data_IF_105684134450
#
_entry.id   IF_105684134450
#
_cell.length_a   1.000
_cell.length_b   1.000
_cell.length_c   1.000
_cell.angle_alpha   90.00
_cell.angle_beta   90.00
_cell.angle_gamma   90.00
#
_symmetry.space_group_name_H-M   'P 1'
#
loop_
_entity.id
_entity.type
_entity.pdbx_description
1 polymer ?
#
# COMPACT_ATOMS: atom_id res chain seq x y z
N UNK A 1 24.28 -8.43 8.01
CA UNK A 1 23.30 -8.21 8.30
C UNK A 1 22.82 -8.48 9.50
N UNK A 2 23.26 -9.94 9.63
CA UNK A 2 22.71 -10.40 10.95
C UNK A 2 23.49 -10.05 12.36
N UNK A 3 25.26 -9.88 11.98
CA UNK A 3 26.37 -9.85 12.82
C UNK A 3 25.73 -8.06 13.19
N UNK A 4 25.12 -7.37 12.29
CA UNK A 4 25.31 -5.78 12.79
C UNK A 4 23.89 -5.76 13.18
N UNK A 5 22.83 -6.49 13.10
CA UNK A 5 21.74 -6.63 14.21
C UNK A 5 22.15 -7.11 15.81
N UNK A 6 23.34 -8.07 15.84
CA UNK A 6 23.69 -8.93 17.25
C UNK A 6 24.55 -7.56 17.65
N UNK A 7 25.30 -7.01 16.83
CA UNK A 7 26.10 -5.80 17.82
C UNK A 7 25.63 -4.54 17.58
N UNK A 8 24.27 -3.96 17.14
CA UNK A 8 23.69 -3.05 17.60
C UNK A 8 23.12 -3.26 18.47
N UNK A 9 22.15 -4.46 18.60
CA UNK A 9 21.31 -4.67 19.81
C UNK A 9 22.21 -4.86 20.97
N UNK A 10 23.57 -5.40 20.97
CA UNK A 10 24.25 -5.19 21.80
C UNK A 10 25.22 -3.94 22.38
N UNK A 11 24.78 -3.04 21.27
CA UNK A 11 25.42 -1.44 21.74
C UNK A 11 23.81 -0.40 22.51
N UNK A 12 22.71 -0.99 21.56
CA UNK A 12 21.62 -0.36 22.12
C UNK A 12 21.25 -0.85 23.88
N UNK A 13 21.25 -1.90 23.79
CA UNK A 13 21.18 -2.88 25.18
C UNK A 13 22.28 -2.09 26.22
N UNK A 14 23.63 -2.11 25.53
CA UNK A 14 24.79 -1.49 26.92
C UNK A 14 24.66 -0.11 26.93
N UNK A 15 23.68 0.78 26.41
CA UNK A 15 23.47 1.91 26.83
C UNK A 15 22.33 2.38 27.77
N UNK A 16 21.47 1.45 27.37
CA UNK A 16 20.35 1.50 28.29
C UNK A 16 20.33 0.65 29.67
N UNK A 17 20.58 -0.42 29.63
CA UNK A 17 20.96 -1.14 30.96
C UNK A 17 21.74 -0.32 31.70
N UNK A 18 21.05 -0.20 33.51
CA UNK A 18 21.99 -0.03 34.68
C UNK A 18 22.78 -1.02 34.92
N UNK A 19 23.38 -0.25 35.80
CA UNK A 19 24.26 -1.27 37.00
C UNK A 19 23.26 -2.53 37.49
N UNK A 20 23.72 -3.58 37.59
CA UNK A 20 25.07 -4.22 37.14
C UNK A 20 25.30 -4.30 35.74
N UNK A 21 24.39 -4.43 34.93
CA UNK A 21 24.95 -4.44 33.48
C UNK A 21 25.26 -3.44 32.65
N UNK A 22 25.64 -2.38 33.09
CA UNK A 22 25.60 -1.22 32.40
C UNK A 22 26.97 -1.01 31.88
N UNK A 23 26.96 -0.84 30.61
CA UNK A 23 28.01 -1.45 29.27
C UNK A 23 28.90 -2.79 29.91
N UNK A 24 27.76 -3.63 29.96
CA UNK A 24 28.40 -5.05 29.89
C UNK A 24 27.34 -5.59 29.04
N UNK A 25 27.32 -5.95 27.94
CA UNK A 25 26.40 -6.53 26.83
C UNK A 25 27.40 -6.78 25.76
N UNK A 26 27.65 -7.85 24.95
CA UNK A 26 28.45 -8.11 24.63
C UNK A 26 27.85 -9.40 23.43
N UNK A 27 28.35 -9.62 22.39
CA UNK A 27 27.93 -9.94 20.91
C UNK A 27 28.59 -11.81 21.21
N UNK A 28 27.96 -12.69 21.40
CA UNK A 28 28.20 -14.03 21.78
C UNK A 28 29.60 -14.44 20.55
N UNK A 29 30.40 -15.12 21.80
CA UNK A 29 31.19 -15.44 22.98
C UNK A 29 31.32 -14.91 24.02
N UNK A 30 31.59 -13.48 23.56
CA UNK A 30 31.85 -12.38 24.52
C UNK A 30 33.29 -12.84 25.04
N UNK A 31 33.68 -12.08 26.25
CA UNK A 31 34.85 -12.40 26.74
C UNK A 31 34.73 -13.50 28.20
N UNK A 32 35.48 -14.28 27.72
CA UNK A 32 35.55 -15.75 28.84
C UNK A 32 35.64 -15.37 30.52
N UNK A 33 36.63 -14.26 30.24
CA UNK A 33 36.66 -14.01 32.14
C UNK A 33 36.29 -13.36 33.13
N UNK A 34 35.15 -13.03 33.23
CA UNK A 34 34.08 -11.42 33.74
C UNK A 34 34.06 -11.94 35.41
N UNK A 35 34.48 -11.63 36.30
CA UNK A 35 34.71 -11.24 37.38
C UNK A 35 33.13 -10.48 37.74
N UNK A 36 32.74 -10.09 36.73
CA UNK A 36 31.55 -9.50 36.61
C UNK A 36 30.02 -10.02 36.21
N UNK A 37 28.82 -9.99 36.48
CA UNK A 37 27.74 -10.31 35.34
C UNK A 37 27.42 -9.31 33.89
N UNK A 38 27.76 -10.19 32.59
CA UNK A 38 27.33 -9.79 31.58
C UNK A 38 25.98 -10.04 30.99
N UNK A 39 26.06 -9.54 29.48
CA UNK A 39 24.65 -9.91 28.78
C UNK A 39 25.60 -10.38 27.38
N UNK A 40 25.13 -11.67 27.07
CA UNK A 40 25.51 -12.09 25.36
C UNK A 40 24.67 -12.19 24.62
N UNK A 41 24.46 -11.76 23.50
CA UNK A 41 23.69 -11.57 22.39
C UNK A 41 24.04 -11.89 21.30
N UNK A 42 23.31 -12.93 20.56
CA UNK A 42 23.64 -14.22 19.67
C UNK A 42 22.11 -14.31 19.34
N UNK A 43 21.99 -14.41 17.09
CA UNK A 43 21.27 -15.00 16.70
C UNK A 43 21.50 -16.64 16.71
N UNK A 44 20.52 -17.27 16.94
CA UNK A 44 20.36 -19.04 16.76
C UNK A 44 20.18 -19.19 15.81
N UNK A 45 19.21 -18.94 14.96
CA UNK A 45 18.21 -19.14 13.97
C UNK A 45 17.84 -18.48 12.88
N UNK A 46 17.43 -18.45 11.80
CA UNK A 46 17.29 -17.37 11.06
C UNK A 46 16.22 -18.20 10.25
N UNK A 47 14.94 -18.02 10.15
CA UNK A 47 13.88 -18.21 9.31
C UNK A 47 13.77 -17.38 8.45
N UNK A 48 13.45 -18.11 7.21
CA UNK A 48 13.05 -17.00 5.72
C UNK A 48 11.65 -16.91 5.67
N UNK A 49 11.15 -16.15 5.89
CA UNK A 49 9.24 -15.92 5.68
C UNK A 49 8.74 -15.99 4.58
N UNK A 50 7.78 -16.92 4.05
CA UNK A 50 7.39 -16.87 2.76
C UNK A 50 6.74 -15.69 2.63
N UNK A 51 6.74 -15.51 1.26
CA UNK A 51 6.13 -14.17 0.30
C UNK A 51 4.75 -14.64 0.18
N UNK A 52 3.96 -13.60 0.78
CA UNK A 52 2.97 -13.66 0.06
C UNK A 52 2.78 -13.55 -1.31
N UNK A 53 1.98 -14.98 -1.89
CA UNK A 53 2.01 -14.73 -3.10
C UNK A 53 0.92 -14.03 -3.85
N UNK A 54 1.20 -12.93 -4.69
CA UNK A 54 0.55 -11.89 -5.37
C UNK A 54 0.83 -10.34 -5.14
N UNK A 55 0.76 -9.37 -6.12
CA UNK A 55 1.11 -8.62 -5.91
C UNK A 55 2.21 -7.91 -5.18
N UNK A 56 3.01 -8.62 -4.58
CA UNK A 56 4.24 -8.49 -4.04
C UNK A 56 5.54 -8.07 -5.03
N UNK A 57 5.23 -7.15 -6.25
CA UNK A 57 6.34 -7.04 -7.17
C UNK A 57 6.73 -5.53 -6.89
N UNK A 58 7.81 -5.37 -6.41
CA UNK A 58 8.76 -3.96 -6.42
C UNK A 58 9.78 -4.45 -5.41
N UNK A 59 10.64 -3.50 -6.15
CA UNK A 59 11.99 -3.58 -5.16
C UNK A 59 11.89 -2.85 -4.03
N UNK A 60 12.38 -2.91 -2.95
CA UNK A 60 12.01 -1.93 -1.65
C UNK A 60 13.10 -1.18 -1.18
N UNK A 61 12.32 0.30 -1.02
CA UNK A 61 13.25 1.24 -0.49
C UNK A 61 13.37 1.14 0.94
N UNK A 62 14.67 1.25 1.09
CA UNK A 62 15.58 0.88 2.81
C UNK A 62 16.16 2.29 2.55
N UNK A 63 17.08 2.01 4.16
CA UNK A 63 17.60 3.54 4.22
C UNK A 63 19.11 3.34 4.11
N UNK A 64 20.03 3.84 3.36
CA UNK A 64 21.29 4.50 2.73
C UNK A 64 20.93 4.08 1.13
N UNK A 65 19.90 4.23 0.43
CA UNK A 65 19.75 4.06 -1.08
C UNK A 65 18.62 4.59 -1.26
N UNK A 66 18.33 5.86 -1.85
CA UNK A 66 17.34 6.69 -2.92
C UNK A 66 16.67 5.02 -3.96
N UNK A 67 17.66 4.73 -4.34
CA UNK A 67 17.09 3.56 -5.39
C UNK A 67 16.85 2.22 -4.54
N UNK A 68 15.70 1.35 -4.73
CA UNK A 68 15.33 0.30 -4.20
C UNK A 68 16.15 -1.09 -4.22
N UNK A 69 16.39 -1.83 -3.28
CA UNK A 69 17.59 -2.91 -3.63
C UNK A 69 16.47 -4.26 -2.85
N UNK A 70 17.46 -5.18 -3.10
CA UNK A 70 17.19 -6.63 -2.95
C UNK A 70 17.60 -6.65 -1.61
N UNK A 71 16.36 -7.30 -0.88
CA UNK A 71 16.13 -7.68 0.68
C UNK A 71 15.97 -9.02 0.83
N UNK A 72 16.16 -9.68 2.19
CA UNK A 72 15.58 -11.15 2.33
C UNK A 72 14.84 -10.87 3.73
N UNK A 73 13.36 -10.95 3.79
CA UNK A 73 12.32 -11.17 4.88
C UNK A 73 13.30 -12.52 5.49
N UNK A 74 13.10 -12.13 7.13
CA UNK A 74 13.97 -12.83 7.89
C UNK A 74 13.19 -12.81 8.95
N UNK A 75 13.31 -14.11 9.89
CA UNK A 75 12.81 -14.09 11.40
C UNK A 75 14.08 -14.81 11.98
N UNK A 76 14.51 -14.10 12.58
CA UNK A 76 15.97 -14.52 13.78
C UNK A 76 15.29 -14.43 15.03
N UNK A 77 15.68 -15.97 15.75
CA UNK A 77 15.41 -16.20 17.14
C UNK A 77 16.92 -15.64 17.33
N UNK A 78 16.64 -14.80 18.44
CA UNK A 78 17.83 -14.08 19.41
C UNK A 78 17.76 -14.88 21.06
N UNK A 79 19.47 -15.13 20.98
CA UNK A 79 19.29 -15.69 22.43
C UNK A 79 20.28 -13.98 22.97
N UNK A 80 19.25 -13.41 24.66
CA UNK A 80 19.82 -12.84 24.88
C UNK A 80 20.49 -13.46 26.48
N UNK A 81 21.81 -13.73 26.70
CA UNK A 81 21.88 -15.24 27.75
C UNK A 81 22.63 -13.86 28.67
N UNK A 82 22.74 -14.15 30.00
CA UNK A 82 23.23 -13.99 31.33
C UNK A 82 24.15 -14.39 31.74
N UNK A 83 25.25 -13.98 31.46
CA UNK A 83 26.72 -14.58 32.09
C UNK A 83 27.05 -14.19 33.44
N UNK A 84 26.51 -15.14 34.64
CA UNK A 84 26.87 -14.75 36.03
C UNK A 84 28.38 -14.47 36.15
N UNK A 85 28.19 -13.50 37.41
CA UNK A 85 29.86 -13.79 37.67
C UNK A 85 30.68 -14.35 38.23
N UNK A 86 31.64 -15.18 38.60
CA UNK A 86 32.09 -16.50 39.29
C UNK A 86 31.81 -16.58 40.89
N UNK A 87 31.45 -15.42 41.52
CA UNK A 87 31.23 -15.06 43.08
C UNK A 87 29.45 -14.94 43.13
N UNK A 88 28.84 -14.94 41.66
CA UNK A 88 27.71 -14.37 41.62
C UNK A 88 26.51 -15.39 42.56
N UNK A 89 25.65 -14.20 43.04
CA UNK A 89 24.51 -15.24 43.59
C UNK A 89 23.68 -15.40 42.89
N UNK A 90 22.83 -16.43 42.95
CA UNK A 90 21.73 -16.61 42.54
C UNK A 90 20.68 -15.39 42.38
N UNK A 91 20.70 -14.39 43.11
CA UNK A 91 19.47 -13.34 43.74
C UNK A 91 20.27 -12.54 42.41
N UNK A 92 21.65 -11.94 41.98
CA UNK A 92 22.12 -11.33 41.46
C UNK A 92 21.90 -11.73 39.96
N UNK A 93 21.99 -12.90 39.74
CA UNK A 93 21.44 -13.35 38.33
C UNK A 93 20.27 -13.27 37.74
N UNK A 94 19.12 -13.13 39.17
CA UNK A 94 18.07 -13.02 38.51
C UNK A 94 17.35 -11.30 38.34
N UNK A 95 17.85 -10.76 39.69
CA UNK A 95 18.10 -9.28 38.99
C UNK A 95 18.32 -8.68 37.69
N UNK A 96 19.30 -9.49 37.41
CA UNK A 96 20.08 -9.19 36.19
C UNK A 96 19.03 -9.06 34.53
N UNK A 97 18.28 -10.21 35.02
CA UNK A 97 17.19 -10.96 33.86
C UNK A 97 16.24 -10.20 34.43
N UNK A 98 15.61 -9.68 35.32
CA UNK A 98 14.75 -8.59 35.47
C UNK A 98 14.90 -7.21 34.53
N UNK A 99 16.32 -6.38 35.34
CA UNK A 99 16.49 -5.41 34.50
C UNK A 99 16.22 -5.69 32.88
N UNK A 100 16.90 -7.14 32.55
CA UNK A 100 16.92 -7.22 31.24
C UNK A 100 15.66 -7.56 30.51
N UNK A 101 14.57 -7.96 31.10
CA UNK A 101 13.15 -8.02 30.67
C UNK A 101 12.41 -6.95 30.84
N UNK A 102 12.52 -6.26 31.50
CA UNK A 102 11.79 -4.50 32.11
C UNK A 102 12.15 -3.83 30.63
N UNK A 103 13.92 -3.80 30.11
CA UNK A 103 14.43 -2.97 29.09
C UNK A 103 13.39 -3.44 27.45
N UNK A 104 13.93 -4.44 27.73
CA UNK A 104 13.22 -5.64 26.55
C UNK A 104 11.84 -5.19 26.14
N UNK A 105 11.00 -5.17 26.86
CA UNK A 105 9.80 -4.41 27.21
C UNK A 105 9.08 -3.19 26.43
N UNK A 106 10.80 -2.27 26.56
CA UNK A 106 10.36 -0.75 26.53
C UNK A 106 9.79 -0.94 24.91
N UNK A 107 8.94 0.24 24.29
CA UNK A 107 7.47 0.56 23.49
C UNK A 107 9.51 0.94 22.35
N UNK A 108 10.38 1.18 22.37
CA UNK A 108 10.89 1.34 21.38
C UNK A 108 12.24 0.16 20.75
N UNK A 109 11.99 -0.74 21.87
CA UNK A 109 12.78 -2.07 21.66
C UNK A 109 11.46 -3.08 21.05
N UNK A 110 10.51 -2.99 21.43
CA UNK A 110 9.31 -3.76 21.18
C UNK A 110 9.39 -3.47 19.61
N UNK A 111 9.34 -2.26 19.09
CA UNK A 111 8.94 -1.58 17.53
C UNK A 111 10.26 -1.47 17.09
N UNK A 112 11.39 -2.12 17.61
CA UNK A 112 12.43 -2.07 17.49
C UNK A 112 13.06 -0.80 16.33
N UNK A 113 12.37 0.67 16.85
CA UNK A 113 13.05 1.53 16.70
C UNK A 113 14.22 2.25 17.69
N UNK A 114 14.55 1.42 18.50
CA UNK A 114 15.45 1.79 19.05
C UNK A 114 17.15 1.54 18.16
N UNK A 115 16.67 0.38 17.45
CA UNK A 115 17.48 -0.01 16.69
C UNK A 115 18.24 0.25 15.51
N UNK A 116 17.33 1.87 15.15
CA UNK A 116 17.17 2.40 13.67
C UNK A 116 18.82 3.25 13.86
N UNK A 117 19.28 3.36 12.74
CA UNK A 117 20.83 3.98 12.54
C UNK A 117 20.27 5.04 11.51
N UNK A 118 21.36 6.11 11.83
CA UNK A 118 21.33 6.84 10.59
C UNK A 118 22.13 6.16 9.49
N UNK A 119 21.75 5.77 7.87
CA UNK A 119 22.67 5.46 6.58
C UNK A 119 22.17 3.94 6.62
N UNK A 120 23.52 3.39 6.12
CA UNK A 120 22.73 1.97 5.92
C UNK A 120 23.36 1.11 6.90
N UNK A 121 22.67 0.83 7.81
CA UNK A 121 22.70 -0.41 8.92
C UNK A 121 22.28 -1.88 8.53
N UNK A 122 22.03 -2.40 7.12
CA UNK A 122 21.86 -3.71 6.56
C UNK A 122 20.28 -4.19 7.03
N UNK A 123 19.51 -3.75 7.89
CA UNK A 123 18.38 -4.60 8.34
C UNK A 123 17.24 -3.18 8.80
N UNK A 124 16.03 -3.76 8.68
CA UNK A 124 14.87 -2.71 9.28
C UNK A 124 14.21 -3.92 9.85
N UNK A 125 13.68 -3.68 11.27
CA UNK A 125 12.96 -4.68 11.87
C UNK A 125 11.44 -4.08 11.91
N UNK A 126 10.62 -4.61 12.08
CA UNK A 126 9.37 -4.84 12.07
C UNK A 126 8.97 -4.74 13.61
N UNK A 127 9.44 -5.41 14.46
CA UNK A 127 9.57 -6.13 15.65
C UNK A 127 10.82 -6.99 16.48
N UNK A 128 11.06 -6.42 18.00
CA UNK A 128 11.86 -7.59 18.58
C UNK A 128 10.99 -7.87 19.84
N UNK A 129 10.25 -8.93 20.42
CA UNK A 129 9.52 -9.23 20.97
C UNK A 129 10.49 -10.25 21.95
N UNK A 130 10.40 -10.80 23.14
CA UNK A 130 10.65 -11.58 24.15
C UNK A 130 9.49 -12.58 23.88
N UNK A 131 10.00 -13.80 23.40
CA UNK A 131 9.35 -14.78 23.30
C UNK A 131 9.30 -15.75 24.93
N UNK A 132 10.38 -16.09 25.13
CA UNK A 132 10.26 -17.26 26.22
C UNK A 132 12.04 -16.63 27.40
N UNK A 133 11.59 -17.06 28.15
CA UNK A 133 13.16 -17.03 29.30
C UNK A 133 13.09 -18.50 30.29
N UNK A 134 13.90 -18.33 30.50
CA UNK A 134 14.95 -19.69 31.35
C UNK A 134 15.64 -18.93 32.30
N UNK A 135 15.13 -19.07 33.74
CA UNK A 135 15.68 -18.32 34.53
C UNK A 135 16.82 -19.18 35.62
N UNK A 136 16.70 -21.13 35.39
CA UNK A 136 16.93 -21.78 35.71
C UNK A 136 17.38 -22.43 34.13
N UNK A 137 18.48 -22.60 34.23
CA UNK A 137 18.54 -23.21 32.58
C UNK A 137 18.58 -24.78 32.78
N UNK A 138 17.81 -25.59 32.03
CA UNK A 138 17.92 -27.49 32.56
C UNK A 138 19.35 -28.11 32.52
N UNK A 139 20.14 -27.55 31.91
CA UNK A 139 21.09 -28.41 31.59
C UNK A 139 22.69 -27.78 33.03
N UNK A 140 23.66 -28.21 32.96
CA UNK A 140 24.62 -28.01 33.72
C UNK A 140 25.32 -26.66 33.60
N UNK A 141 25.76 -26.36 32.08
CA UNK A 141 26.29 -25.95 31.79
C UNK A 141 25.93 -24.28 31.03
N UNK A 142 24.50 -24.46 31.41
CA UNK A 142 23.69 -23.49 29.93
C UNK A 142 23.46 -22.45 30.73
N UNK A 143 23.42 -21.43 30.37
CA UNK A 143 22.77 -20.17 30.93
C UNK A 143 21.45 -19.39 30.49
N UNK A 144 21.57 -19.09 31.85
CA UNK A 144 19.82 -18.15 32.17
C UNK A 144 19.80 -17.45 30.64
N UNK A 145 18.45 -17.18 30.17
CA UNK A 145 17.90 -16.78 28.91
C UNK A 145 17.33 -15.76 28.99
N UNK A 146 17.02 -15.27 27.29
CA UNK A 146 15.90 -14.81 27.08
C UNK A 146 16.24 -15.19 25.33
N UNK A 147 14.77 -15.13 25.25
CA UNK A 147 15.12 -15.35 23.50
C UNK A 147 13.88 -14.58 23.29
N UNK A 148 14.00 -14.26 21.87
CA UNK A 148 13.63 -12.83 21.59
C UNK A 148 13.72 -13.22 19.89
N UNK A 149 11.88 -12.89 19.63
CA UNK A 149 11.81 -13.10 18.02
C UNK A 149 12.29 -11.58 17.40
N UNK A 150 13.49 -11.57 16.56
CA UNK A 150 13.13 -10.15 15.87
C UNK A 150 12.87 -10.36 14.03
N UNK A 151 11.93 -10.24 13.97
CA UNK A 151 11.23 -10.06 12.36
C UNK A 151 11.80 -8.89 11.77
N UNK A 152 12.06 -8.79 10.54
CA UNK A 152 12.26 -7.55 9.47
C UNK A 152 12.55 -7.98 8.23
N UNK A 153 13.47 -6.89 7.54
CA UNK A 153 13.75 -6.80 6.45
C UNK A 153 15.48 -6.91 6.34
N UNK A 154 16.52 -7.68 5.56
CA UNK A 154 17.86 -8.16 5.66
C UNK A 154 18.46 -7.68 4.76
N UNK A 155 19.42 -6.97 4.31
CA UNK A 155 20.31 -6.83 3.17
C UNK A 155 21.50 -6.43 3.19
N UNK A 156 22.77 -7.17 2.40
CA UNK A 156 24.40 -6.59 3.08
C UNK A 156 24.20 -4.94 2.83
N UNK A 157 25.34 -4.60 4.07
CA UNK A 157 25.02 -3.15 4.00
C UNK A 157 25.84 -2.50 3.05
N UNK A 158 25.63 -1.05 2.22
CA UNK A 158 26.18 -0.63 1.27
C UNK A 158 25.56 -1.11 -0.15
N UNK A 159 25.08 -2.03 -0.08
CA UNK A 159 24.46 -2.93 -1.27
C UNK A 159 23.76 -1.82 -2.00
N UNK A 160 23.73 -1.37 -3.29
CA UNK A 160 23.77 -0.84 -4.23
C UNK A 160 22.26 -1.37 -4.62
N UNK A 161 21.16 -0.17 -4.60
CA UNK A 161 19.69 -0.21 -4.73
C UNK A 161 19.65 -0.64 -6.62
N UNK A 162 18.85 -0.50 -7.29
CA UNK A 162 18.34 -0.79 -8.89
C UNK A 162 17.57 -0.02 -9.35
N UNK A 163 18.25 1.31 -9.89
CA UNK A 163 17.39 1.74 -10.43
C UNK A 163 16.39 1.27 -11.21
N UNK A 164 14.69 1.99 -10.95
CA UNK A 164 13.59 1.50 -11.40
C UNK A 164 13.69 2.27 -13.14
N UNK A 165 12.55 1.16 -13.75
CA UNK A 165 12.48 2.01 -15.15
C UNK A 165 11.82 3.40 -14.90
N UNK A 166 12.02 3.96 -15.46
CA UNK A 166 11.85 5.83 -15.59
C UNK A 166 9.91 5.76 -16.10
N UNK A 167 9.54 5.96 -15.13
CA UNK A 167 8.35 6.50 -15.35
C UNK A 167 7.64 7.46 -15.78
N UNK A 168 8.06 7.41 -17.50
CA UNK A 168 8.12 8.78 -18.24
C UNK A 168 6.55 9.03 -18.54
N UNK A 169 5.48 8.31 -18.29
CA UNK A 169 3.94 8.90 -18.17
C UNK A 169 3.24 7.97 -17.34
N UNK A 170 2.43 8.60 -16.46
CA UNK A 170 1.08 7.93 -16.17
C UNK A 170 -0.55 8.53 -16.25
N UNK A 171 -1.31 7.56 -17.31
CA UNK A 171 -2.20 8.06 -16.89
C UNK A 171 -2.96 8.03 -16.11
N UNK A 172 -3.89 8.97 -15.36
CA UNK A 172 -4.73 9.10 -14.02
C UNK A 172 -6.15 9.39 -15.09
N UNK A 173 -6.70 7.97 -14.51
CA UNK A 173 -8.17 8.37 -15.38
C UNK A 173 -9.05 8.02 -14.00
N UNK A 174 -9.39 9.16 -13.47
CA UNK A 174 -10.31 9.77 -11.93
C UNK A 174 -11.38 10.31 -12.56
N UNK A 175 -12.80 8.98 -12.42
CA UNK A 175 -14.06 9.91 -12.60
C UNK A 175 -14.29 9.31 -11.09
N UNK A 176 -15.10 11.14 -10.46
CA UNK A 176 -15.91 11.21 -9.52
C UNK A 176 -16.42 12.27 -10.40
N UNK A 177 -17.93 12.40 -10.89
CA UNK A 177 -18.70 12.74 -11.45
C UNK A 177 -20.22 13.17 -11.03
N UNK A 178 -20.88 14.04 -10.64
CA UNK A 178 -22.61 14.14 -10.47
C UNK A 178 -22.70 14.23 -11.90
N UNK A 179 -23.21 13.36 -12.74
CA UNK A 179 -23.51 13.56 -13.90
C UNK A 179 -24.92 14.15 -13.97
N UNK A 180 -25.87 15.17 -14.70
CA UNK A 180 -27.01 15.17 -14.62
C UNK A 180 -27.21 15.56 -15.80
N UNK A 181 -28.76 15.16 -15.67
CA UNK A 181 -29.39 15.33 -17.18
C UNK A 181 -30.58 16.16 -17.21
N UNK A 182 -30.89 17.14 -18.16
CA UNK A 182 -31.61 18.57 -18.25
C UNK A 182 -31.97 18.39 -19.30
N UNK A 183 -33.60 18.77 -19.37
CA UNK A 183 -34.60 19.35 -18.61
C UNK A 183 -34.73 17.49 -17.47
N UNK A 184 -34.62 17.42 -16.22
CA UNK A 184 -34.83 16.35 -15.36
C UNK A 184 -35.92 16.70 -14.26
N UNK A 185 -37.09 16.10 -13.88
CA UNK A 185 -37.82 14.80 -14.64
C UNK A 185 -38.20 14.95 -16.35
N UNK A 186 -37.91 14.03 -17.14
CA UNK A 186 -38.59 14.45 -18.28
C UNK A 186 -40.11 13.61 -18.20
N UNK A 187 -40.63 14.71 -18.58
CA UNK A 187 -41.91 14.21 -19.16
C UNK A 187 -42.79 13.94 -20.68
N UNK A 188 -42.26 12.86 -20.91
CA UNK A 188 -42.29 12.70 -22.55
C UNK A 188 -43.31 11.39 -22.89
N UNK A 189 -45.00 11.77 -23.34
CA UNK A 189 -45.37 10.63 -24.38
C UNK A 189 -44.67 10.39 -25.85
N UNK A 190 -45.47 9.08 -26.47
CA UNK A 190 -46.04 8.70 -27.52
C UNK A 190 -46.01 9.46 -28.23
N UNK A 191 -44.84 9.63 -29.74
CA UNK A 191 -44.93 10.60 -30.70
C UNK A 191 -44.95 11.97 -30.16
N UNK A 192 -44.41 12.37 -29.05
CA UNK A 192 -44.14 13.51 -28.65
C UNK A 192 -42.90 14.14 -30.07
N UNK A 193 -43.04 15.70 -30.27
CA UNK A 193 -41.73 16.21 -30.92
C UNK A 193 -40.43 15.75 -30.18
N UNK A 194 -39.23 16.23 -31.23
CA UNK A 194 -37.87 15.83 -30.84
C UNK A 194 -37.81 16.93 -29.35
N UNK A 195 -37.05 15.96 -28.58
CA UNK A 195 -36.61 16.58 -26.78
C UNK A 195 -35.20 16.99 -26.98
N UNK A 196 -34.98 18.22 -27.05
CA UNK A 196 -33.44 18.39 -26.43
C UNK A 196 -32.92 18.32 -25.35
N UNK A 197 -31.65 17.28 -24.91
CA UNK A 197 -31.15 16.91 -24.02
C UNK A 197 -30.00 17.63 -23.41
N UNK A 198 -29.68 17.79 -22.50
CA UNK A 198 -28.25 18.27 -21.99
C UNK A 198 -27.24 17.68 -20.78
N UNK A 199 -26.63 16.72 -20.93
CA UNK A 199 -25.79 16.24 -19.88
C UNK A 199 -24.98 17.58 -19.73
N UNK A 200 -25.10 17.75 -18.04
CA UNK A 200 -23.87 18.92 -17.18
C UNK A 200 -22.95 17.77 -16.71
N UNK A 201 -21.70 17.95 -17.05
CA UNK A 201 -20.55 17.39 -16.79
C UNK A 201 -20.18 18.03 -15.57
N UNK A 202 -19.77 17.57 -13.86
CA UNK A 202 -19.26 18.47 -13.14
C UNK A 202 -17.60 18.44 -13.38
N UNK A 203 -17.24 19.53 -12.93
CA UNK A 203 -15.89 19.65 -13.30
C UNK A 203 -14.38 18.74 -13.05
N UNK A 204 -13.86 18.06 -14.11
CA UNK A 204 -13.03 16.90 -14.04
C UNK A 204 -12.36 16.88 -15.28
N UNK A 205 -10.94 16.61 -15.85
CA UNK A 205 -10.72 16.60 -16.94
C UNK A 205 -9.36 15.28 -16.80
N UNK A 206 -9.01 14.94 -17.79
CA UNK A 206 -8.13 13.43 -18.00
C UNK A 206 -6.93 14.73 -17.39
N UNK A 207 -6.10 13.95 -16.32
CA UNK A 207 -4.47 14.44 -16.14
C UNK A 207 -3.69 13.97 -16.61
N UNK A 208 -2.68 14.20 -17.41
CA UNK A 208 -1.65 13.48 -17.85
C UNK A 208 -0.29 13.90 -16.97
N UNK A 209 0.22 13.08 -16.24
CA UNK A 209 1.17 13.31 -15.42
C UNK A 209 2.48 12.87 -16.43
N UNK A 210 3.36 13.91 -16.18
CA UNK A 210 4.61 13.92 -17.09
C UNK A 210 6.02 15.06 -16.24
N UNK A 211 6.57 15.05 -16.46
CA UNK A 211 7.49 16.34 -16.21
C UNK A 211 7.32 17.43 -15.55
N UNK A 212 6.40 18.16 -17.20
CA UNK A 212 5.47 18.92 -17.29
C UNK A 212 4.29 19.05 -16.66
N UNK A 213 3.74 20.74 -16.10
CA UNK A 213 2.75 20.75 -15.20
C UNK A 213 1.48 20.16 -15.80
N UNK A 214 0.93 19.29 -15.04
CA UNK A 214 -0.53 18.34 -15.38
C UNK A 214 -1.38 18.76 -16.07
N UNK A 215 -1.37 18.75 -17.40
CA UNK A 215 -2.82 19.38 -18.19
C UNK A 215 -3.94 18.40 -18.22
N UNK A 216 -4.77 19.30 -17.74
CA UNK A 216 -6.36 19.07 -17.66
C UNK A 216 -6.53 18.62 -19.23
N UNK A 217 -7.02 17.85 -19.43
CA UNK A 217 -8.12 18.04 -20.76
C UNK A 217 -9.11 17.92 -20.60
N UNK A 218 -9.97 18.79 -21.01
CA UNK A 218 -11.38 18.64 -20.34
C UNK A 218 -11.99 17.22 -21.26
N UNK A 219 -13.07 16.33 -21.03
CA UNK A 219 -13.83 15.69 -21.57
C UNK A 219 -13.92 16.01 -23.18
N UNK A 220 -13.48 15.74 -24.02
CA UNK A 220 -13.51 16.02 -25.04
C UNK A 220 -14.86 15.73 -26.15
N UNK A 221 -14.95 14.52 -25.26
CA UNK A 221 -16.51 13.65 -26.18
C UNK A 221 -17.04 13.06 -24.79
N UNK A 222 -18.58 13.00 -24.83
CA UNK A 222 -19.20 11.70 -24.23
C UNK A 222 -19.84 10.57 -25.60
N UNK A 223 -20.21 9.16 -25.07
CA UNK A 223 -20.53 8.48 -25.70
C UNK A 223 -21.78 8.67 -25.21
N UNK A 224 -23.25 8.48 -26.34
CA UNK A 224 -24.15 8.14 -25.24
C UNK A 224 -25.15 7.43 -26.12
N UNK A 225 -26.20 6.46 -25.68
CA UNK A 225 -26.70 5.33 -26.53
C UNK A 225 -28.29 5.47 -25.68
N UNK A 226 -29.46 5.10 -26.53
CA UNK A 226 -30.48 4.48 -25.84
C UNK A 226 -31.01 3.01 -25.79
N UNK A 227 -31.08 2.59 -24.54
CA UNK A 227 -31.32 1.29 -24.73
C UNK A 227 -32.51 0.69 -24.25
N UNK A 228 -33.17 -0.45 -24.32
CA UNK A 228 -34.23 -1.05 -23.12
C UNK A 228 -33.68 -1.41 -22.23
N UNK A 229 -34.57 -2.41 -21.07
CA UNK A 229 -34.36 -2.25 -19.80
C UNK A 229 -33.20 -3.69 -19.94
N UNK A 230 -33.47 -4.68 -21.04
CA UNK A 230 -32.75 -5.23 -21.14
C UNK A 230 -31.25 -5.08 -22.15
N UNK A 231 -31.11 -3.92 -22.11
CA UNK A 231 -29.92 -3.59 -22.53
C UNK A 231 -29.63 -3.57 -24.18
N UNK A 232 -30.67 -3.95 -24.75
CA UNK A 232 -30.83 -3.81 -26.48
C UNK A 232 -30.73 -2.46 -26.79
N UNK A 233 -30.58 -2.20 -28.10
CA UNK A 233 -31.24 -1.08 -28.28
C UNK A 233 -32.50 -0.56 -28.30
N UNK A 234 -32.77 0.62 -27.94
CA UNK A 234 -33.97 0.67 -27.15
C UNK A 234 -34.85 1.63 -28.49
N UNK A 235 -36.11 1.94 -27.94
CA UNK A 235 -37.29 2.66 -29.17
C UNK A 235 -37.35 3.53 -29.41
N UNK A 236 -36.85 4.53 -28.74
CA UNK A 236 -36.25 5.71 -29.33
C UNK A 236 -35.12 5.93 -29.88
N UNK A 237 -34.81 7.21 -30.68
CA UNK A 237 -33.76 7.60 -31.59
C UNK A 237 -33.32 8.77 -30.79
N UNK A 238 -31.77 9.00 -30.62
CA UNK A 238 -30.99 9.70 -30.39
C UNK A 238 -30.40 10.45 -32.06
N UNK A 239 -30.20 12.63 -31.75
CA UNK A 239 -29.49 12.87 -32.65
C UNK A 239 -28.94 14.21 -32.38
N UNK A 240 -27.77 14.25 -33.40
CA UNK A 240 -26.89 15.48 -32.61
C UNK A 240 -25.19 14.60 -32.45
N UNK A 241 -23.87 14.87 -32.49
CA UNK A 241 -23.05 14.38 -32.46
C UNK A 241 -22.78 13.66 -34.01
N UNK A 242 -21.37 13.24 -33.65
CA UNK A 242 -21.04 11.97 -34.80
C UNK A 242 -22.00 10.63 -34.37
N UNK A 243 -22.11 9.88 -35.48
CA UNK A 243 -22.52 8.14 -35.09
C UNK A 243 -21.47 7.29 -35.00
N UNK A 244 -21.75 6.57 -33.86
CA UNK A 244 -21.01 5.93 -33.39
C UNK A 244 -21.53 4.10 -34.19
N UNK A 245 -21.00 3.18 -33.39
CA UNK A 245 -21.27 1.65 -33.65
C UNK A 245 -22.52 1.95 -32.75
N UNK A 246 -23.68 0.43 -32.83
CA UNK A 246 -24.59 0.51 -32.40
C UNK A 246 -25.79 1.48 -31.60
N UNK A 247 -26.03 2.01 -32.49
CA UNK A 247 -26.88 3.32 -32.42
C UNK A 247 -26.17 4.69 -31.27
N UNK A 248 -24.93 4.41 -30.83
CA UNK A 248 -24.68 5.39 -30.15
C UNK A 248 -24.10 6.47 -30.65
N UNK A 249 -24.35 7.46 -30.55
CA UNK A 249 -23.91 9.00 -30.31
C UNK A 249 -22.55 9.73 -29.82
N UNK A 250 -21.78 9.80 -30.62
CA UNK A 250 -20.96 10.84 -29.58
C UNK A 250 -20.71 12.58 -29.91
N UNK A 251 -20.98 12.97 -28.69
CA UNK A 251 -21.24 14.24 -28.30
C UNK A 251 -19.92 15.63 -27.58
N UNK A 252 -19.69 15.85 -28.60
CA UNK A 252 -18.15 17.03 -28.34
C UNK A 252 -19.28 17.42 -26.64
N UNK A 253 -18.40 17.69 -25.74
CA UNK A 253 -18.41 18.19 -24.64
C UNK A 253 -18.06 19.98 -24.61
N UNK A 254 -18.61 20.81 -24.68
CA UNK A 254 -18.21 21.84 -24.80
C UNK A 254 -19.06 22.72 -23.47
N UNK A 255 -18.26 23.74 -23.10
CA UNK A 255 -18.98 24.71 -21.59
C UNK A 255 -18.84 24.06 -20.66
N UNK A 256 -18.97 22.69 -20.04
CA UNK A 256 -19.39 21.47 -19.31
C UNK A 256 -20.68 20.98 -19.44
N UNK A 257 -21.14 20.88 -20.93
CA UNK A 257 -22.56 20.78 -21.44
C UNK A 257 -21.85 19.92 -22.64
N UNK A 258 -23.15 18.63 -23.15
CA UNK A 258 -23.03 18.02 -24.15
C UNK A 258 -24.44 17.96 -24.56
N UNK A 259 -24.74 18.52 -25.80
CA UNK A 259 -25.78 19.00 -26.02
C UNK A 259 -26.49 17.72 -27.00
N UNK A 260 -27.55 17.19 -27.07
CA UNK A 260 -28.03 16.43 -28.08
C UNK A 260 -29.84 16.06 -28.34
N UNK A 261 -30.50 15.27 -29.15
CA UNK A 261 -31.51 15.33 -29.15
C UNK A 261 -32.23 13.81 -29.11
N UNK A 262 -33.29 13.93 -28.79
CA UNK A 262 -34.13 12.20 -28.41
C UNK A 262 -35.15 12.67 -28.80
N UNK A 263 -35.38 11.53 -30.04
CA UNK A 263 -36.97 11.47 -30.65
C UNK A 263 -37.86 10.22 -29.75
N UNK A 264 -38.76 10.73 -29.12
CA UNK A 264 -39.36 9.91 -28.56
C UNK A 264 -40.34 8.89 -29.53
N UNK A 265 -40.23 7.31 -29.29
CA UNK A 265 -41.16 6.77 -30.05
C UNK A 265 -42.82 6.84 -30.15
N UNK A 266 -42.78 5.91 -31.27
CA UNK A 266 -44.68 6.22 -31.92
C UNK A 266 -45.72 5.37 -30.89
N UNK A 267 -45.15 4.85 -29.67
CA UNK A 267 -45.52 3.46 -28.93
C UNK A 267 -44.89 3.84 -27.74
N UNK A 268 -45.81 3.42 -26.30
CA UNK A 268 -45.57 3.82 -25.38
C UNK A 268 -44.04 2.71 -25.07
N UNK A 269 -43.04 3.45 -24.17
CA UNK A 269 -41.62 2.67 -24.00
C UNK A 269 -40.71 2.64 -22.99
N UNK A 270 -39.70 1.67 -21.85
CA UNK A 270 -39.14 1.86 -20.92
C UNK A 270 -37.94 2.26 -21.32
N UNK A 271 -37.28 3.38 -22.09
CA UNK A 271 -36.11 3.63 -22.64
C UNK A 271 -34.91 3.80 -21.10
N UNK A 272 -34.05 3.90 -21.81
CA UNK A 272 -32.83 4.17 -20.78
C UNK A 272 -31.56 4.78 -21.62
N UNK A 273 -31.57 6.20 -21.33
CA UNK A 273 -30.55 7.00 -21.46
C UNK A 273 -28.77 6.41 -20.99
N UNK A 274 -27.95 5.82 -21.36
CA UNK A 274 -26.62 5.69 -20.63
C UNK A 274 -25.58 6.60 -21.38
N UNK A 275 -24.67 6.90 -20.58
CA UNK A 275 -23.58 7.66 -20.66
C UNK A 275 -22.22 6.86 -20.81
N UNK A 276 -21.48 7.08 -21.55
CA UNK A 276 -20.04 6.60 -21.47
C UNK A 276 -18.87 7.33 -21.73
N UNK A 277 -17.87 7.35 -21.27
CA UNK A 277 -16.93 7.52 -21.58
C UNK A 277 -16.42 7.17 -23.11
N UNK A 278 -16.36 8.26 -24.15
CA UNK A 278 -15.89 8.03 -25.22
C UNK A 278 -14.06 7.51 -25.35
N UNK A 279 -14.04 6.50 -26.40
CA UNK A 279 -12.66 6.36 -26.41
C UNK A 279 -11.76 6.55 -27.57
N UNK A 280 -10.81 7.55 -27.33
CA UNK A 280 -9.98 7.68 -28.72
C UNK A 280 -9.16 6.27 -28.90
N UNK A 281 -9.39 5.90 -30.37
CA UNK A 281 -9.12 4.86 -31.45
C UNK A 281 -9.91 4.99 -32.34
N UNK A 282 -9.07 4.13 -33.42
CA UNK A 282 -9.14 4.27 -35.08
C UNK A 282 -10.65 3.58 -35.23
N UNK A 283 -11.37 3.46 -34.21
CA UNK A 283 -12.86 3.12 -34.29
C UNK A 283 -13.50 3.53 -33.01
N UNK A 284 -14.49 4.52 -32.98
CA UNK A 284 -15.07 4.80 -31.83
C UNK A 284 -15.71 3.55 -30.77
N UNK A 285 -15.16 3.57 -29.63
CA UNK A 285 -16.07 2.08 -28.98
C UNK A 285 -16.23 2.99 -27.49
N UNK A 286 -17.35 2.12 -26.92
CA UNK A 286 -17.79 2.23 -25.98
C UNK A 286 -17.01 2.28 -24.41
N UNK A 287 -16.80 3.38 -23.65
CA UNK A 287 -15.87 2.60 -22.05
C UNK A 287 -16.55 2.61 -21.28
N UNK A 288 -16.09 3.14 -20.39
CA UNK A 288 -16.85 3.11 -19.01
C UNK A 288 -17.76 3.65 -18.81
N UNK A 289 -19.28 2.84 -18.52
CA UNK A 289 -20.57 3.70 -18.61
C UNK A 289 -20.28 5.00 -16.70
N UNK A 290 -21.08 6.09 -17.44
CA UNK A 290 -20.56 7.03 -16.17
C UNK A 290 -22.21 7.35 -15.82
N UNK A 291 -23.24 7.22 -16.19
CA UNK A 291 -24.27 7.25 -15.74
C UNK A 291 -25.27 6.72 -16.34
N UNK A 292 -27.08 6.51 -15.82
CA UNK A 292 -28.00 6.08 -16.49
C UNK A 292 -29.15 7.01 -16.02
N UNK A 293 -30.01 7.37 -16.92
CA UNK A 293 -31.16 8.02 -16.62
C UNK A 293 -32.61 7.29 -17.26
N UNK A 294 -33.37 7.13 -16.73
CA UNK A 294 -34.64 6.88 -17.46
C UNK A 294 -35.51 7.44 -18.50
N UNK A 295 -35.90 6.82 -19.35
CA UNK A 295 -37.02 7.61 -20.95
C UNK A 295 -38.04 7.25 -20.63
N UNK A 296 -38.15 7.44 -19.40
CA UNK A 296 -39.98 6.42 -19.27
C UNK A 296 -41.46 7.28 -20.64
N UNK A 297 -41.82 6.66 -21.86
CA UNK A 297 -42.26 7.06 -22.43
C UNK A 297 -43.99 6.40 -22.36
N UNK A 298 -44.70 7.49 -22.28
CA UNK A 298 -46.47 7.36 -21.58
C UNK A 298 -46.93 7.03 -22.82
N UNK A 299 -48.20 6.45 -22.56
CA UNK A 299 -49.30 6.82 -23.70
C UNK A 299 -50.21 8.03 -23.49
#
# INVERSE_FOLDING_TARGET
>A
MIADLEKRLADVLGGRLTAPLAGRVFVTPGPADTNQIAVLVGAVHAEVLAEKFGAGRRPEQVPGADDPRRVVRLRCAMRIEVRPADNGTRAQTAAALDALLYELDSRELRTASALTAPGDPGFVLDCLLPESVAVIPGEPDSLPVVEVRADGWFWPPNAPGVTGVEITAALVRTAMLPVALQPWPLLIRAGDPVVPLTIRVGAAGTSRLTEDPPTVSPFGELAVRVVDAGGRPGAGSLSGGAVGPDGTRLITVADDAAEFRYEPPAAPADDQLVVYVAHDGASPSVGIELARFPLAVTG
#
